data_IF_322733636308
#
_entry.id   IF_322733636308
#
_cell.length_a   1.000
_cell.length_b   1.000
_cell.length_c   1.000
_cell.angle_alpha   90.00
_cell.angle_beta   90.00
_cell.angle_gamma   90.00
#
_symmetry.space_group_name_H-M   'P 1'
#
loop_
_entity.id
_entity.type
_entity.pdbx_description
1 polymer ?
#
# COMPACT_ATOMS: atom_id res chain seq x y z
N UNK A 1 -0.49 6.64 -17.33
CA UNK A 1 -1.64 5.67 -17.25
C UNK A 1 -1.45 5.59 -15.71
N UNK A 2 -2.21 4.99 -15.07
CA UNK A 2 -2.44 4.11 -14.06
C UNK A 2 -2.06 2.56 -14.37
N UNK A 3 -1.23 2.47 -13.14
CA UNK A 3 -0.99 0.98 -13.39
C UNK A 3 -1.95 0.06 -12.28
N UNK A 4 -2.44 -1.34 -12.71
CA UNK A 4 -3.69 -1.68 -12.19
C UNK A 4 -3.01 -3.14 -11.24
N UNK A 5 -3.00 -3.16 -10.26
CA UNK A 5 -2.59 -4.72 -9.52
C UNK A 5 -3.50 -5.14 -8.71
N UNK A 6 -3.10 -6.41 -7.53
CA UNK A 6 -3.45 -6.64 -6.65
C UNK A 6 -2.50 -7.19 -5.48
N UNK A 7 -3.27 -6.47 -3.93
CA UNK A 7 -2.76 -7.13 -2.98
C UNK A 7 -2.92 -8.20 -2.55
N UNK A 8 -1.93 -9.02 -2.61
CA UNK A 8 -1.25 -10.99 -2.52
C UNK A 8 -2.64 -10.78 -0.94
N UNK A 9 -2.35 -10.19 0.02
CA UNK A 9 -2.57 -10.73 1.65
C UNK A 9 -4.71 -10.76 1.45
N UNK A 10 -4.85 -9.99 0.28
CA UNK A 10 -6.66 -10.16 -0.08
C UNK A 10 -6.85 -11.86 0.30
N UNK A 11 -5.82 -12.30 -0.41
CA UNK A 11 -6.15 -14.06 -0.28
C UNK A 11 -5.36 -15.31 0.00
N UNK A 12 -4.55 -14.89 1.50
CA UNK A 12 -4.01 -15.11 2.24
C UNK A 12 -3.76 -16.81 2.37
N UNK A 13 -5.12 -17.48 2.21
CA UNK A 13 -5.13 -19.09 1.72
C UNK A 13 -4.95 -19.18 0.26
N UNK A 14 -4.12 -18.64 -0.60
CA UNK A 14 -3.69 -19.48 -2.19
C UNK A 14 -2.52 -19.23 -1.83
N UNK A 15 -1.88 -19.98 -2.65
CA UNK A 15 -0.42 -19.93 -3.34
C UNK A 15 0.51 -18.94 -3.87
N UNK A 16 1.44 -18.83 -3.77
CA UNK A 16 1.86 -17.82 -4.99
C UNK A 16 1.68 -18.11 -6.15
N UNK A 17 1.32 -19.32 -6.73
CA UNK A 17 0.84 -19.22 -8.25
C UNK A 17 -0.60 -19.57 -8.37
N UNK A 18 -1.50 -19.69 -7.58
CA UNK A 18 -3.00 -19.05 -7.92
C UNK A 18 -2.92 -17.75 -7.69
N UNK A 19 -1.71 -16.50 -6.85
CA UNK A 19 -2.21 -15.52 -6.92
C UNK A 19 -1.48 -14.74 -8.30
N UNK A 20 -0.19 -15.21 -8.72
CA UNK A 20 -0.22 -15.31 -10.15
C UNK A 20 -1.28 -15.12 -11.36
N UNK A 21 -2.08 -16.68 -11.16
CA UNK A 21 -3.04 -16.91 -12.04
C UNK A 21 -4.06 -15.99 -12.03
N UNK A 22 -4.20 -15.79 -10.89
CA UNK A 22 -5.54 -14.68 -10.66
C UNK A 22 -5.52 -13.21 -10.97
N UNK A 23 -4.17 -12.92 -10.81
CA UNK A 23 -3.84 -11.29 -11.69
C UNK A 23 -3.54 -11.60 -12.93
N UNK A 24 -3.39 -12.34 -13.72
CA UNK A 24 -2.98 -12.72 -15.14
C UNK A 24 -4.47 -12.70 -15.60
N UNK A 25 -5.52 -13.74 -15.15
CA UNK A 25 -6.51 -13.87 -15.23
C UNK A 25 -7.59 -12.59 -15.55
N UNK A 26 -7.38 -11.52 -14.34
CA UNK A 26 -8.32 -10.69 -14.19
C UNK A 26 -7.41 -9.26 -15.18
N UNK A 27 -6.47 -9.77 -15.85
CA UNK A 27 -5.78 -8.81 -16.77
C UNK A 27 -5.09 -7.43 -16.38
N UNK A 28 -4.50 -7.40 -14.66
CA UNK A 28 -3.82 -6.90 -13.98
C UNK A 28 -2.76 -7.11 -14.22
N UNK A 29 -1.61 -6.32 -13.91
CA UNK A 29 0.02 -6.02 -14.33
C UNK A 29 0.73 -5.86 -12.98
N UNK A 30 0.38 -5.73 -11.91
CA UNK A 30 0.86 -5.77 -10.76
C UNK A 30 0.90 -6.39 -9.75
N UNK A 31 1.73 -6.99 -8.64
CA UNK A 31 1.28 -7.32 -7.11
C UNK A 31 1.95 -6.63 -6.12
N UNK A 32 1.46 -6.29 -4.91
CA UNK A 32 1.54 -6.22 -3.74
C UNK A 32 2.04 -7.41 -3.15
N UNK A 33 3.23 -7.92 -2.97
CA UNK A 33 3.35 -9.27 -1.84
C UNK A 33 3.42 -8.73 -0.45
N UNK A 34 2.70 -9.59 0.12
CA UNK A 34 2.40 -9.35 1.72
C UNK A 34 3.80 -10.39 2.55
N UNK A 35 4.67 -9.79 3.30
CA UNK A 35 5.48 -10.37 3.69
C UNK A 35 4.89 -11.19 4.96
N UNK A 36 3.74 -11.77 5.30
CA UNK A 36 2.95 -12.75 5.79
C UNK A 36 3.50 -14.12 5.99
N UNK A 37 2.20 -14.49 4.75
CA UNK A 37 2.28 -15.55 3.98
C UNK A 37 2.91 -15.48 3.14
N UNK A 38 2.71 -14.89 1.77
CA UNK A 38 3.59 -15.16 0.81
C UNK A 38 4.83 -15.00 0.39
N UNK A 39 5.44 -13.99 0.88
CA UNK A 39 6.76 -13.59 0.30
C UNK A 39 7.57 -13.22 2.04
N UNK A 40 7.64 -14.19 2.93
CA UNK A 40 8.62 -14.04 4.46
C UNK A 40 9.70 -13.44 3.42
N UNK A 41 10.53 -12.45 4.50
CA UNK A 41 11.99 -11.94 4.25
C UNK A 41 13.11 -12.57 4.50
N UNK A 42 13.01 -13.68 5.16
CA UNK A 42 13.64 -14.58 5.60
C UNK A 42 13.77 -15.56 4.24
N UNK A 43 12.94 -15.64 3.89
CA UNK A 43 12.77 -16.77 2.42
C UNK A 43 13.19 -16.25 1.29
N UNK A 44 14.38 -16.57 1.17
CA UNK A 44 15.37 -15.33 0.31
C UNK A 44 14.94 -16.36 -1.40
N UNK A 45 14.83 -18.07 -1.22
CA UNK A 45 14.46 -18.72 -2.16
C UNK A 45 13.15 -18.82 -3.03
N UNK A 46 12.32 -18.37 -1.69
CA UNK A 46 10.46 -18.66 -1.93
C UNK A 46 10.83 -16.70 -2.94
N UNK A 47 11.53 -15.91 -2.51
CA UNK A 47 11.47 -14.73 -2.97
C UNK A 47 12.24 -14.74 -4.19
N UNK A 48 12.70 -15.54 -4.91
CA UNK A 48 13.63 -15.49 -5.76
C UNK A 48 12.43 -16.46 -6.98
N UNK A 49 12.19 -17.14 -6.54
CA UNK A 49 11.02 -18.31 -7.25
C UNK A 49 9.43 -17.10 -7.61
N UNK A 50 9.58 -16.17 -6.51
CA UNK A 50 8.14 -15.43 -7.07
C UNK A 50 8.82 -14.47 -8.02
N UNK A 51 9.92 -13.81 -7.96
CA UNK A 51 10.13 -12.98 -9.34
C UNK A 51 10.50 -13.94 -10.35
N UNK A 52 10.85 -14.63 -10.92
CA UNK A 52 10.82 -16.03 -11.87
C UNK A 52 9.37 -16.12 -12.44
N UNK A 53 8.59 -16.55 -11.24
CA UNK A 53 7.15 -16.69 -11.91
C UNK A 53 6.37 -15.76 -12.28
N UNK A 54 6.01 -14.36 -11.71
CA UNK A 54 5.75 -13.16 -11.85
C UNK A 54 5.98 -12.99 -13.03
N UNK A 55 7.47 -12.50 -13.48
CA UNK A 55 8.34 -12.18 -14.47
C UNK A 55 7.77 -13.33 -15.99
N UNK A 56 7.89 -14.63 -15.40
CA UNK A 56 7.42 -15.44 -16.98
C UNK A 56 5.94 -15.17 -17.44
N UNK A 57 5.17 -15.02 -16.60
CA UNK A 57 4.09 -14.42 -16.37
C UNK A 57 3.55 -13.33 -16.67
N UNK A 58 4.73 -12.26 -17.38
CA UNK A 58 4.39 -10.53 -17.88
C UNK A 58 4.13 -10.08 -16.40
N UNK A 59 3.89 -10.27 -15.57
CA UNK A 59 4.02 -9.16 -13.89
C UNK A 59 4.94 -9.03 -13.00
N UNK A 60 4.64 -7.76 -12.57
CA UNK A 60 5.80 -7.55 -11.74
C UNK A 60 5.41 -7.33 -10.25
N UNK A 61 6.42 -7.28 -9.43
CA UNK A 61 6.34 -6.38 -8.30
C UNK A 61 6.33 -5.18 -8.01
N UNK A 62 4.73 -4.83 -7.50
CA UNK A 62 4.75 -3.38 -7.87
C UNK A 62 5.71 -2.61 -6.48
N UNK A 63 5.19 -3.28 -5.56
CA UNK A 63 5.78 -3.11 -3.93
C UNK A 63 6.06 -4.27 -2.77
N UNK A 64 6.42 -3.77 -2.05
CA UNK A 64 6.79 -5.25 -0.89
C UNK A 64 6.20 -4.60 0.64
N UNK A 65 4.73 -5.45 0.55
CA UNK A 65 3.75 -5.30 1.77
C UNK A 65 4.29 -5.98 3.02
N UNK A 66 4.25 -4.93 4.20
CA UNK A 66 4.85 -5.32 5.45
C UNK A 66 4.38 -5.21 6.20
N UNK A 67 4.57 -5.62 8.09
CA UNK A 67 4.03 -5.28 9.25
C UNK A 67 4.75 -4.64 9.64
N UNK A 68 5.89 -4.17 9.86
CA UNK A 68 7.02 -3.07 9.94
C UNK A 68 5.98 -2.19 10.56
N UNK A 69 6.48 -2.11 12.32
CA UNK A 69 6.09 -0.67 12.50
C UNK A 69 6.96 0.24 13.15
N UNK A 70 6.79 1.39 12.49
CA UNK A 70 7.99 2.22 12.48
C UNK A 70 7.38 3.43 14.10
N UNK A 71 8.74 3.12 14.47
CA UNK A 71 8.07 3.74 15.81
C UNK A 71 8.29 2.22 17.09
N UNK A 72 7.87 1.56 16.83
CA UNK A 72 7.71 0.17 17.63
C UNK A 72 8.09 -0.82 17.65
N UNK A 73 8.36 -1.00 16.72
CA UNK A 73 9.63 -2.52 16.10
C UNK A 73 11.00 -1.80 15.85
N UNK A 74 12.10 -3.10 16.79
CA UNK A 74 13.38 -2.93 16.34
C UNK A 74 14.09 -2.24 14.96
N UNK A 75 14.16 -0.69 14.97
CA UNK A 75 14.65 -0.20 13.51
C UNK A 75 15.65 -0.97 12.34
N UNK A 76 16.25 -1.94 13.12
CA UNK A 76 17.19 -2.98 12.46
C UNK A 76 16.48 -4.09 11.71
N UNK A 77 15.27 -4.20 12.02
CA UNK A 77 14.63 -5.23 11.28
C UNK A 77 14.24 -4.91 9.70
N UNK A 78 14.30 -3.28 9.53
CA UNK A 78 13.89 -2.81 8.63
C UNK A 78 14.90 -3.21 7.59
N UNK A 79 15.71 -3.51 7.93
CA UNK A 79 17.03 -3.82 6.99
C UNK A 79 16.74 -5.35 6.01
N UNK A 80 15.45 -5.88 6.63
CA UNK A 80 15.47 -7.32 6.30
C UNK A 80 14.66 -7.29 5.13
N UNK A 81 13.18 -6.70 5.55
CA UNK A 81 12.66 -6.08 4.49
C UNK A 81 12.87 -5.98 3.17
N UNK A 82 14.26 -4.54 3.62
CA UNK A 82 14.56 -3.53 2.61
C UNK A 82 15.69 -4.40 1.54
N UNK A 83 15.97 -5.47 2.44
CA UNK A 83 16.63 -6.44 1.38
C UNK A 83 15.67 -7.59 0.50
N UNK A 84 14.49 -8.03 1.15
CA UNK A 84 13.51 -8.69 0.85
C UNK A 84 12.99 -8.29 -0.58
N UNK A 85 12.56 -6.93 -0.22
CA UNK A 85 12.39 -5.76 -1.82
C UNK A 85 12.89 -6.01 -3.06
N UNK A 86 14.51 -5.99 -2.61
CA UNK A 86 15.01 -6.14 -3.45
C UNK A 86 14.87 -7.12 -4.18
N UNK A 87 15.15 -8.33 -3.25
CA UNK A 87 14.99 -9.62 -4.16
C UNK A 87 14.03 -9.73 -4.94
N UNK A 88 12.49 -9.10 -4.22
CA UNK A 88 11.33 -8.91 -5.06
C UNK A 88 11.99 -7.88 -6.62
N UNK A 89 12.43 -7.21 -6.71
CA UNK A 89 12.99 -6.76 -7.80
C UNK A 89 12.16 -5.11 -7.84
N UNK A 90 11.69 -4.42 -6.54
CA UNK A 90 10.59 -3.81 -6.13
C UNK A 90 11.45 -2.58 -5.32
N UNK A 91 11.31 -0.86 -5.84
CA UNK A 91 11.67 -0.51 -4.67
C UNK A 91 10.78 0.11 -3.87
N UNK A 92 9.59 -0.53 -3.87
CA UNK A 92 8.77 0.15 -3.11
C UNK A 92 8.62 -0.52 -1.65
N UNK A 93 8.52 -0.11 -0.77
CA UNK A 93 8.17 -1.02 0.95
C UNK A 93 7.48 -0.08 1.60
N UNK A 94 5.86 -0.91 1.44
CA UNK A 94 5.50 -0.69 2.57
C UNK A 94 5.37 -0.55 3.98
N UNK A 95 4.86 0.15 4.99
CA UNK A 95 5.15 0.12 6.11
C UNK A 95 3.97 0.64 6.84
N UNK A 96 3.81 0.59 8.35
CA UNK A 96 2.90 1.46 9.46
C UNK A 96 3.63 2.20 10.35
N UNK A 97 2.82 3.29 10.09
CA UNK A 97 3.76 4.67 11.14
C UNK A 97 3.17 4.87 12.49
N UNK A 98 3.79 4.00 13.47
CA UNK A 98 3.24 3.85 14.75
C UNK A 98 1.97 3.03 14.67
N UNK A 99 1.60 2.68 16.03
CA UNK A 99 0.63 2.07 16.12
C UNK A 99 -1.11 2.69 17.52
N UNK A 100 -0.74 3.82 17.28
CA UNK A 100 -1.81 4.64 17.35
C UNK A 100 -2.73 5.93 16.61
N UNK A 101 -3.35 6.36 16.86
CA UNK A 101 -3.95 7.44 15.98
C UNK A 101 -3.53 8.75 16.65
N UNK A 102 -3.63 9.83 15.49
CA UNK A 102 -2.47 10.87 15.78
C UNK A 102 -2.68 12.17 17.16
N UNK A 103 -4.32 11.48 17.17
CA UNK A 103 -4.28 12.20 18.50
C UNK A 103 -4.37 11.91 19.46
N UNK A 104 -3.61 10.75 19.52
CA UNK A 104 -3.41 9.95 20.87
C UNK A 104 -2.17 10.31 21.03
N UNK A 105 -1.11 10.91 20.37
CA UNK A 105 0.24 11.09 20.50
C UNK A 105 0.27 12.03 21.06
N UNK A 106 1.35 12.11 22.47
CA UNK A 106 1.85 13.20 22.85
C UNK A 106 3.22 14.21 22.16
N UNK A 107 3.76 15.20 22.68
CA UNK A 107 4.61 16.01 21.67
C UNK A 107 5.88 14.88 21.82
N UNK A 108 6.57 14.53 22.63
CA UNK A 108 7.81 13.78 23.18
C UNK A 108 7.86 12.21 22.03
N UNK A 109 6.69 11.53 22.08
CA UNK A 109 6.24 10.33 21.33
C UNK A 109 6.51 11.11 20.06
N UNK A 110 5.97 11.65 19.38
CA UNK A 110 5.55 12.30 17.98
C UNK A 110 7.01 12.74 17.82
N UNK A 111 7.80 13.26 18.72
CA UNK A 111 9.39 14.05 18.64
C UNK A 111 10.23 12.24 18.43
N UNK A 112 10.22 11.52 18.66
CA UNK A 112 10.60 10.03 18.86
C UNK A 112 10.31 9.55 17.37
N UNK A 113 8.90 9.47 16.94
CA UNK A 113 8.20 8.60 16.06
C UNK A 113 9.09 9.58 14.74
N UNK A 114 9.24 10.77 14.62
CA UNK A 114 9.95 11.78 13.73
C UNK A 114 11.62 11.50 13.66
N UNK A 115 12.07 11.21 14.67
CA UNK A 115 13.23 10.57 14.31
C UNK A 115 13.89 9.20 14.11
N UNK A 116 13.16 8.10 14.42
CA UNK A 116 12.78 7.00 13.78
C UNK A 116 12.74 7.22 12.48
N UNK A 117 11.73 8.16 11.85
CA UNK A 117 11.18 7.91 10.62
C UNK A 117 12.44 8.83 9.70
N UNK A 118 13.18 9.80 10.04
CA UNK A 118 14.50 9.91 9.71
C UNK A 118 15.30 9.09 9.44
N UNK A 119 15.78 8.10 10.63
CA UNK A 119 16.70 7.26 10.31
C UNK A 119 16.35 6.17 9.44
N UNK A 120 15.04 6.05 9.32
CA UNK A 120 14.31 4.89 8.52
C UNK A 120 14.53 5.47 6.63
N UNK A 121 14.44 6.62 6.62
CA UNK A 121 14.84 7.34 5.33
C UNK A 121 16.02 7.36 5.42
N UNK A 122 17.15 7.53 5.61
CA UNK A 122 18.14 7.34 5.41
C UNK A 122 18.44 5.96 5.44
N UNK A 123 18.33 5.00 6.44
CA UNK A 123 18.53 3.55 5.69
C UNK A 123 17.87 3.11 4.05
N UNK A 124 16.78 3.51 3.63
CA UNK A 124 16.00 4.05 2.37
C UNK A 124 16.97 4.48 1.04
N UNK A 125 17.32 5.13 1.70
CA UNK A 125 18.72 6.11 0.46
C UNK A 125 19.61 5.52 0.41
N UNK A 126 20.04 4.41 1.61
CA UNK A 126 21.55 4.23 1.04
C UNK A 126 21.09 2.90 0.01
N UNK A 127 20.29 2.15 0.28
CA UNK A 127 19.24 1.26 -0.49
C UNK A 127 19.13 0.90 -1.32
N UNK A 128 18.44 2.55 -2.06
CA UNK A 128 17.70 3.17 -3.24
C UNK A 128 16.36 2.29 -3.03
N UNK A 129 15.59 2.90 -2.15
CA UNK A 129 14.18 2.09 -1.73
C UNK A 129 13.54 3.32 -1.00
N UNK A 130 12.06 2.96 -1.68
CA UNK A 130 11.19 4.12 -1.13
C UNK A 130 10.55 3.58 -0.25
N UNK A 131 10.54 3.82 1.54
CA UNK A 131 9.65 3.54 2.64
C UNK A 131 8.14 4.67 2.12
N UNK A 132 6.85 3.57 1.97
CA UNK A 132 5.63 4.23 1.92
C UNK A 132 4.74 4.23 3.12
N UNK A 133 4.43 5.14 4.07
CA UNK A 133 3.50 4.74 4.97
C UNK A 133 2.13 4.74 4.65
N UNK A 134 1.49 3.45 5.13
CA UNK A 134 0.24 3.09 4.78
C UNK A 134 -0.72 4.25 5.83
N UNK A 135 -1.50 4.78 5.30
CA UNK A 135 -2.62 5.87 5.48
C UNK A 135 -3.78 4.77 5.99
N UNK A 136 -3.61 4.26 7.31
CA UNK A 136 -4.71 3.52 7.64
C UNK A 136 -4.58 3.77 9.37
N UNK A 137 -5.96 3.40 9.97
CA UNK A 137 -6.76 3.64 10.98
C UNK A 137 -6.18 2.76 12.48
N UNK A 138 -5.84 3.61 13.52
CA UNK A 138 -4.37 2.95 14.33
C UNK A 138 -2.76 3.51 14.16
N UNK A 139 -2.91 4.12 13.19
CA UNK A 139 -1.72 4.77 12.76
C UNK A 139 -1.31 6.31 13.10
N UNK A 140 -0.01 6.64 13.07
CA UNK A 140 0.04 7.83 13.29
C UNK A 140 -0.63 8.94 11.76
N UNK A 141 -0.13 8.34 10.90
CA UNK A 141 -0.83 9.19 9.56
C UNK A 141 -2.28 8.67 9.31
N UNK A 142 -2.84 8.16 10.24
CA UNK A 142 -4.24 7.91 9.98
C UNK A 142 -5.16 9.64 9.46
N UNK A 143 -4.72 10.32 9.44
CA UNK A 143 -5.36 11.80 9.02
C UNK A 143 -4.72 12.60 8.28
N UNK A 144 -5.12 13.58 8.11
CA UNK A 144 -4.53 14.77 7.29
C UNK A 144 -3.31 15.21 8.06
N UNK A 145 -3.77 15.69 9.29
CA UNK A 145 -2.49 16.36 9.72
C UNK A 145 -1.07 15.57 10.40
N UNK A 146 -1.75 14.17 10.73
CA UNK A 146 -0.17 13.69 11.08
C UNK A 146 0.72 12.79 9.87
N UNK A 147 -0.48 12.66 9.04
CA UNK A 147 0.68 12.52 7.37
C UNK A 147 1.09 13.76 6.95
N UNK A 148 0.56 15.30 7.15
CA UNK A 148 1.25 16.08 6.70
C UNK A 148 2.49 16.59 7.69
N UNK A 149 2.46 16.01 8.93
CA UNK A 149 3.90 16.72 9.77
C UNK A 149 4.55 15.53 9.76
N UNK A 150 4.26 14.51 9.62
CA UNK A 150 5.45 13.25 8.94
C UNK A 150 5.94 13.91 8.02
N UNK A 151 5.24 14.06 6.63
CA UNK A 151 5.93 14.63 5.68
C UNK A 151 6.85 15.75 5.62
N UNK A 152 6.48 16.73 6.09
CA UNK A 152 7.11 17.76 6.19
C UNK A 152 8.76 17.69 7.42
N UNK A 153 8.59 16.63 8.03
CA UNK A 153 9.46 17.04 9.39
C UNK A 153 10.79 15.95 8.59
N UNK A 154 10.26 14.95 8.10
CA UNK A 154 10.94 14.09 7.87
C UNK A 154 11.99 14.52 6.20
N UNK A 155 11.09 14.97 4.99
CA UNK A 155 11.68 16.26 4.27
C UNK A 155 12.38 15.26 3.12
N UNK A 156 12.57 14.22 2.49
CA UNK A 156 12.71 12.82 1.78
C UNK A 156 12.35 12.42 0.58
N UNK A 157 13.15 12.47 -0.31
CA UNK A 157 12.18 11.53 -1.60
C UNK A 157 12.24 9.87 -1.36
N UNK A 158 12.92 9.65 -0.18
CA UNK A 158 12.63 8.10 0.09
C UNK A 158 11.87 7.51 1.12
N UNK A 159 10.86 8.85 1.62
CA UNK A 159 9.36 8.19 2.02
C UNK A 159 8.33 8.72 1.63
N UNK A 160 7.50 8.07 1.17
CA UNK A 160 5.84 8.40 0.83
C UNK A 160 4.94 8.20 1.50
N UNK A 161 3.92 7.97 0.65
CA UNK A 161 2.73 7.49 0.91
C UNK A 161 1.68 6.65 0.45
N UNK A 162 1.35 5.82 0.78
CA UNK A 162 0.36 4.84 0.46
C UNK A 162 -0.88 5.21 0.90
N UNK A 163 -1.91 5.53 -0.09
CA UNK A 163 -3.12 6.18 0.33
C UNK A 163 -4.47 5.60 0.28
N UNK A 164 -5.09 5.40 0.90
CA UNK A 164 -6.93 4.34 1.23
C UNK A 164 -8.01 5.31 1.59
N UNK A 165 -9.19 5.25 0.77
CA UNK A 165 -9.89 5.76 2.07
C UNK A 165 -9.98 5.50 3.14
N UNK A 166 -10.64 5.85 4.22
CA UNK A 166 -11.05 5.48 5.62
C UNK A 166 -12.54 4.95 5.41
N UNK A 167 -13.05 3.68 5.66
CA UNK A 167 -14.51 3.60 5.85
C UNK A 167 -15.26 4.64 6.36
N UNK A 168 -14.45 4.77 7.68
CA UNK A 168 -15.35 5.16 9.00
C UNK A 168 -15.44 6.96 8.53
N UNK A 169 -14.71 7.11 7.43
CA UNK A 169 -15.15 9.12 7.06
C UNK A 169 -16.09 9.24 6.21
N UNK A 170 -16.52 10.03 5.92
CA UNK A 170 -16.95 10.61 4.62
C UNK A 170 -16.40 10.71 3.47
N UNK A 171 -17.13 10.84 2.62
CA UNK A 171 -16.19 11.09 0.90
C UNK A 171 -15.24 12.38 1.09
N UNK A 172 -16.47 13.25 1.39
CA UNK A 172 -15.48 14.64 1.62
C UNK A 172 -14.41 14.86 2.42
N UNK A 173 -14.34 14.01 3.36
CA UNK A 173 -13.03 14.31 4.55
C UNK A 173 -12.03 13.09 3.40
N UNK A 174 -12.29 12.33 2.85
CA UNK A 174 -11.25 10.99 2.53
C UNK A 174 -10.85 11.85 1.22
N UNK A 175 -11.92 12.68 0.15
CA UNK A 175 -11.18 13.56 -1.18
C UNK A 175 -10.29 14.78 -0.53
N UNK A 176 -11.13 15.25 0.56
CA UNK A 176 -9.80 16.25 1.29
C UNK A 176 -7.93 15.81 1.52
N UNK A 177 -7.80 14.20 2.62
CA UNK A 177 -6.92 13.87 3.17
C UNK A 177 -6.36 13.48 1.52
N UNK A 178 -7.05 13.10 0.16
CA UNK A 178 -6.20 12.64 -0.77
C UNK A 178 -5.53 13.98 -1.33
N UNK A 179 -6.16 14.50 -1.67
CA UNK A 179 -6.04 16.24 -2.35
C UNK A 179 -4.09 16.94 -1.48
N UNK A 180 -4.49 16.69 0.05
CA UNK A 180 -3.32 16.96 1.15
C UNK A 180 -1.88 16.97 0.79
N UNK A 181 -2.15 15.20 0.57
CA UNK A 181 -1.22 14.29 0.68
C UNK A 181 -0.62 13.79 -0.89
N UNK A 182 -1.27 14.26 -2.06
CA UNK A 182 -1.51 12.97 -3.41
C UNK A 182 0.42 14.07 -3.59
N UNK A 183 0.86 14.52 -3.49
CA UNK A 183 2.51 14.77 -3.58
C UNK A 183 3.24 13.63 -2.99
N UNK A 184 2.89 13.29 -2.19
CA UNK A 184 3.58 12.43 -1.30
C UNK A 184 3.15 10.69 -2.02
N UNK A 185 2.15 10.79 -2.79
CA UNK A 185 1.24 9.40 -3.02
C UNK A 185 2.22 8.74 -3.81
N UNK A 186 2.19 7.11 -3.76
CA UNK A 186 3.04 6.34 -5.08
C UNK A 186 1.77 5.53 -5.32
N UNK A 187 1.24 4.71 -4.29
CA UNK A 187 0.16 3.89 -4.36
C UNK A 187 -1.04 3.73 -3.91
N UNK A 188 -2.01 3.47 -4.49
CA UNK A 188 -3.38 3.30 -3.66
C UNK A 188 -4.20 1.99 -3.31
N UNK A 189 -4.22 1.26 -2.22
CA UNK A 189 -5.50 0.29 -1.81
C UNK A 189 -6.53 0.83 -2.91
N UNK A 190 -7.55 0.10 -3.40
CA UNK A 190 -8.54 -0.18 -3.79
C UNK A 190 -9.45 -0.53 -3.48
N UNK A 191 -10.15 -0.16 -2.58
CA UNK A 191 -11.86 -1.35 -2.12
C UNK A 191 -13.11 -0.17 -1.62
N UNK A 192 -14.04 -0.83 -1.94
CA UNK A 192 -15.23 0.49 -1.52
C UNK A 192 -15.87 -0.66 -0.24
N UNK A 193 -15.87 0.50 0.98
CA UNK A 193 -16.57 -0.23 1.84
C UNK A 193 -16.85 1.11 2.90
N UNK A 194 -18.19 0.66 3.67
CA UNK A 194 -18.71 2.28 4.58
C UNK A 194 -18.45 1.00 5.82
N UNK A 195 -17.85 1.32 7.12
CA UNK A 195 -17.39 0.99 8.21
C UNK A 195 -17.15 -0.19 8.14
N UNK A 196 -16.97 -1.79 8.32
CA UNK A 196 -16.89 -2.50 8.00
C UNK A 196 -17.75 -3.40 7.29
N UNK A 197 -19.00 -3.24 6.83
CA UNK A 197 -19.41 -3.74 5.54
C UNK A 197 -18.82 -3.44 3.89
N UNK A 198 -18.90 -4.50 3.30
CA UNK A 198 -17.82 -4.35 2.30
C UNK A 198 -18.95 -4.36 0.89
N UNK A 199 -18.49 -3.62 0.01
CA UNK A 199 -18.92 -3.71 -1.41
C UNK A 199 -18.38 -3.59 -2.25
N UNK A 200 -19.31 -3.53 -4.00
CA UNK A 200 -18.67 -3.68 -4.59
C UNK A 200 -18.27 -2.44 -5.24
N UNK A 201 -16.61 -2.37 -5.62
CA UNK A 201 -16.30 -1.02 -6.44
C UNK A 201 -17.19 -0.20 -7.30
N UNK A 202 -17.88 -1.06 -7.88
CA UNK A 202 -19.03 -0.16 -8.57
C UNK A 202 -19.70 0.18 -8.00
N UNK A 203 -20.18 -0.32 -6.77
CA UNK A 203 -21.06 1.08 -6.37
C UNK A 203 -20.56 2.01 -5.43
N UNK A 204 -19.05 1.54 -5.26
CA UNK A 204 -18.27 3.07 -5.05
C UNK A 204 -17.93 4.19 -5.92
N UNK A 205 -18.35 3.70 -7.14
CA UNK A 205 -17.69 4.45 -8.50
C UNK A 205 -17.74 6.00 -8.62
N UNK A 206 -18.35 6.71 -7.79
CA UNK A 206 -19.00 8.11 -7.61
C UNK A 206 -17.35 8.63 -6.49
N UNK A 207 -17.52 7.79 -5.40
CA UNK A 207 -16.67 8.33 -4.28
C UNK A 207 -15.24 7.97 -5.39
N UNK A 208 -15.33 6.83 -5.74
CA UNK A 208 -13.41 6.73 -6.37
C UNK A 208 -13.28 7.69 -7.78
N UNK A 209 -14.26 8.22 -8.23
CA UNK A 209 -13.93 9.36 -9.64
C UNK A 209 -13.61 10.60 -8.63
N UNK A 210 -14.16 10.62 -7.04
CA UNK A 210 -13.49 11.99 -6.26
C UNK A 210 -12.21 11.40 -6.09
N UNK A 211 -11.94 10.61 -5.98
CA UNK A 211 -10.53 10.31 -5.09
C UNK A 211 -9.83 10.21 -5.86
N UNK A 212 -9.62 9.52 -7.40
CA UNK A 212 -8.92 10.07 -8.15
C UNK A 212 -8.37 10.66 -9.12
N UNK A 213 -9.41 11.80 -9.12
CA UNK A 213 -9.29 13.40 -9.34
C UNK A 213 -8.67 14.04 -8.62
N UNK A 214 -8.27 13.52 -7.16
CA UNK A 214 -7.15 13.59 -6.83
C UNK A 214 -5.54 13.75 -7.01
N UNK A 215 -5.03 12.84 -7.13
CA UNK A 215 -4.30 12.25 -8.11
C UNK A 215 -3.58 12.59 -9.58
N UNK A 216 -2.44 12.46 -9.55
CA UNK A 216 -1.88 12.27 -11.47
C UNK A 216 -1.73 10.55 -11.69
N UNK A 217 -2.32 10.36 -13.05
CA UNK A 217 -2.08 9.12 -13.63
C UNK A 217 -1.33 8.35 -13.53
N UNK A 218 0.18 8.70 -12.99
CA UNK A 218 1.42 7.34 -13.03
C UNK A 218 1.20 6.88 -11.40
N UNK A 219 0.35 6.56 -11.05
CA UNK A 219 0.40 6.36 -9.97
C UNK A 219 -0.23 4.49 -9.92
N UNK A 220 0.13 3.74 -9.03
CA UNK A 220 -0.11 2.26 -9.23
C UNK A 220 -1.48 1.88 -8.23
N UNK A 221 -2.66 1.21 -8.85
CA UNK A 221 -4.20 1.19 -8.29
C UNK A 221 -4.18 -0.62 -7.54
N UNK A 222 -4.13 -0.34 -6.50
CA UNK A 222 -4.02 -1.88 -5.97
C UNK A 222 -5.18 -2.30 -5.59
N UNK A 223 -5.78 -3.66 -6.08
CA UNK A 223 -7.47 -3.95 -5.31
C UNK A 223 -6.75 -4.49 -4.12
N UNK A 224 -7.51 -4.45 -3.13
CA UNK A 224 -7.42 -4.64 -2.12
C UNK A 224 -8.55 -5.07 -1.39
N UNK A 225 -9.16 -7.03 -0.88
CA UNK A 225 -10.07 -7.42 -0.52
C UNK A 225 -11.02 -6.99 -1.01
N UNK A 226 -11.88 -8.59 -1.84
CA UNK A 226 -13.33 -8.67 -2.83
C UNK A 226 -13.89 -8.08 -1.69
N UNK A 227 -15.47 -8.21 -1.97
CA UNK A 227 -16.60 -7.77 -1.67
C UNK A 227 -17.52 -8.66 -0.36
N UNK A 228 -16.73 -9.97 -1.25
CA UNK A 228 -16.98 -11.32 -0.77
C UNK A 228 -16.23 -12.30 -0.08
N UNK A 229 -14.91 -12.07 -0.17
CA UNK A 229 -13.84 -12.34 0.06
C UNK A 229 -13.14 -13.81 -0.92
N UNK A 230 -13.95 -13.54 -2.42
CA UNK A 230 -13.73 -14.82 -3.23
C UNK A 230 -12.72 -14.26 -4.21
N UNK A 231 -12.00 -15.23 -4.90
CA UNK A 231 -10.80 -15.09 -5.84
C UNK A 231 -11.52 -14.73 -7.04
N UNK A 232 -12.74 -15.18 -7.52
CA UNK A 232 -13.98 -15.14 -8.45
C UNK A 232 -13.62 -13.84 -8.77
N UNK A 233 -14.15 -12.97 -7.80
CA UNK A 233 -14.29 -11.40 -7.66
C UNK A 233 -13.23 -10.96 -8.23
N UNK A 234 -12.35 -10.77 -7.93
CA UNK A 234 -11.50 -10.10 -8.38
C UNK A 234 -11.49 -9.55 -10.13
N UNK A 235 -11.57 -10.17 -10.87
CA UNK A 235 -12.16 -10.38 -12.38
C UNK A 235 -13.12 -9.23 -12.29
N UNK A 236 -14.07 -9.40 -11.49
CA UNK A 236 -15.20 -8.13 -11.71
C UNK A 236 -14.56 -6.78 -11.19
N UNK A 237 -14.14 -6.73 -10.23
CA UNK A 237 -13.22 -5.79 -9.84
C UNK A 237 -12.51 -5.00 -10.28
N UNK A 238 -11.94 -5.77 -10.76
CA UNK A 238 -10.97 -5.41 -11.68
C UNK A 238 -11.23 -4.88 -13.29
N UNK A 239 -12.84 -5.29 -13.84
CA UNK A 239 -13.30 -4.54 -15.09
C UNK A 239 -14.04 -3.29 -14.11
N UNK A 240 -14.53 -3.32 -13.14
CA UNK A 240 -14.74 -1.97 -12.52
C UNK A 240 -13.62 -0.83 -12.33
N UNK A 241 -12.55 -1.27 -11.63
CA UNK A 241 -11.31 -0.22 -11.81
C UNK A 241 -10.85 0.01 -12.73
N UNK A 242 -11.07 -0.52 -14.14
CA UNK A 242 -10.85 -0.16 -15.44
C UNK A 242 -11.63 0.55 -15.94
N UNK A 243 -12.83 0.28 -15.85
CA UNK A 243 -14.07 1.58 -16.21
C UNK A 243 -13.96 2.76 -15.59
N UNK A 244 -14.08 3.02 -14.06
CA UNK A 244 -13.14 4.10 -13.22
C UNK A 244 -12.08 4.83 -14.02
N UNK A 245 -11.27 4.23 -14.54
CA UNK A 245 -10.06 5.16 -15.14
C UNK A 245 -10.22 5.58 -16.37
N UNK A 246 -11.10 4.90 -17.24
CA UNK A 246 -11.29 5.35 -18.64
C UNK A 246 -12.46 5.99 -18.40
N UNK A 247 -13.24 6.66 -17.28
CA UNK A 247 -14.66 7.38 -17.40
C UNK A 247 -14.04 8.85 -17.10
#
# INVERSE_FOLDING_TARGET
MYKLGLVSISFRSLSVDEIIDLVKAAGLEAIEWGSDVHAPCDDVENLKRIVEKQTKNGLYCSSYGTYFRLGSDDIEKLKQYILAAKVLQTRIVRIWCGTKNYQDWNEKEKAYLIEQAKLAAKMAEEADVILCMECHGGTFVNCVSGAEELMRSVDSPHVRMYWQPSSFQTTAVNVEYARRIAPYVTHLHVFYWQGIDRYSLADGARDWKQYLSCFDMDRTLLLEFMPDDRPESVKTEAMALKRLILS
#
